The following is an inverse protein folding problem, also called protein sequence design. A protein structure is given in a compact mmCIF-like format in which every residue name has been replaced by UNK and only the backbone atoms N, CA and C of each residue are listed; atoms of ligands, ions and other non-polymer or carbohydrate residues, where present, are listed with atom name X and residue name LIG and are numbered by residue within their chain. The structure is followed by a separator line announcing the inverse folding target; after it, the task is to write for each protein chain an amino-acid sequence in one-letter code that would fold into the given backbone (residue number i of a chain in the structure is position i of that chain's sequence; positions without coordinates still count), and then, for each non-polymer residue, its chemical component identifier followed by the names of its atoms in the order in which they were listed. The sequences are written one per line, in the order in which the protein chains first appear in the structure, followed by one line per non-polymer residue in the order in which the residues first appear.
data_IF_978842481651
#
_entry.id   IF_978842481651
#
_cell.length_a   1.000
_cell.length_b   1.000
_cell.length_c   1.000
_cell.angle_alpha   90.00
_cell.angle_beta   90.00
_cell.angle_gamma   90.00
#
_symmetry.space_group_name_H-M   'P 1'
#
loop_
_entity.id
_entity.type
_entity.pdbx_description
1 polymer ?
#
# COMPACT_ATOMS: atom_id res chain seq x y z
N UNK A 1 -15.91 2.27 7.48
CA UNK A 1 -14.58 1.51 7.09
C UNK A 1 -13.48 2.70 7.18
N UNK A 2 -12.11 2.99 7.90
CA UNK A 2 -11.65 3.49 8.89
C UNK A 2 -11.24 4.28 7.50
N UNK A 3 -11.04 5.44 6.90
CA UNK A 3 -10.07 6.07 6.07
C UNK A 3 -8.38 6.72 6.17
N UNK A 4 -8.11 5.82 7.47
CA UNK A 4 -6.88 6.54 8.30
C UNK A 4 -5.44 6.06 6.97
N UNK A 5 -5.73 4.95 6.25
CA UNK A 5 -4.51 4.60 5.27
C UNK A 5 -4.61 5.78 4.69
N UNK A 6 -5.47 6.12 3.85
CA UNK A 6 -5.24 7.33 3.17
C UNK A 6 -5.10 8.88 3.62
N UNK A 7 -5.72 9.00 4.79
CA UNK A 7 -5.36 10.33 5.93
C UNK A 7 -3.94 10.25 6.15
N UNK A 8 -2.98 9.00 6.12
CA UNK A 8 -1.69 9.04 6.55
C UNK A 8 -1.08 8.86 5.15
N UNK A 9 -1.47 8.72 4.31
CA UNK A 9 -1.13 8.45 2.63
C UNK A 9 -0.56 10.11 2.61
N UNK A 10 -1.70 11.02 2.45
CA UNK A 10 -2.55 12.46 2.63
C UNK A 10 -1.40 13.20 3.28
N UNK A 11 -1.19 13.14 4.88
CA UNK A 11 -0.13 13.42 5.31
C UNK A 11 1.61 13.40 4.42
N UNK A 12 2.12 12.18 4.43
CA UNK A 12 3.41 11.81 3.72
C UNK A 12 2.91 12.97 2.20
N UNK A 13 2.52 12.85 1.56
CA UNK A 13 2.35 13.50 0.03
C UNK A 13 2.13 15.12 0.79
N UNK A 14 1.90 15.88 2.07
CA UNK A 14 1.54 16.89 2.42
C UNK A 14 3.22 17.57 2.85
N UNK A 15 4.04 16.31 3.15
CA UNK A 15 5.52 16.65 3.77
C UNK A 15 6.63 16.56 1.93
N UNK A 16 5.87 16.65 0.95
CA UNK A 16 6.54 16.40 -0.57
C UNK A 16 7.28 15.01 -0.50
N UNK A 17 6.76 13.82 0.23
CA UNK A 17 7.30 12.26 0.15
C UNK A 17 6.03 11.48 -1.37
N UNK A 18 7.47 11.05 -2.21
CA UNK A 18 6.58 10.17 -2.94
C UNK A 18 5.50 9.04 -1.94
N UNK A 19 4.71 8.27 -1.96
CA UNK A 19 3.71 7.36 -1.64
C UNK A 19 3.28 6.35 -2.31
N UNK A 20 2.75 4.99 -2.39
CA UNK A 20 2.68 4.25 -2.95
C UNK A 20 1.61 3.68 -1.80
N UNK A 21 0.36 3.49 -2.69
CA UNK A 21 -0.90 2.56 -1.78
C UNK A 21 -1.20 1.41 -2.37
N UNK A 22 -1.38 0.59 -1.77
CA UNK A 22 -1.96 -1.08 -2.33
C UNK A 22 -3.31 -1.18 -1.45
N UNK A 23 -4.29 -1.88 -2.99
CA UNK A 23 -5.93 -2.10 -1.97
C UNK A 23 -5.90 -3.54 -3.07
N UNK A 24 -6.51 -4.33 -1.70
CA UNK A 24 -7.08 -5.68 -2.13
C UNK A 24 -8.54 -5.21 -3.13
N UNK A 25 -8.46 -5.82 -4.33
CA UNK A 25 -9.63 -5.04 -5.11
C UNK A 25 -10.52 -6.54 -5.02
N UNK A 26 -10.49 -7.78 -5.05
CA UNK A 26 -10.31 -8.64 -4.87
C UNK A 26 -10.25 -10.04 -4.42
N UNK A 27 -10.65 -10.88 -3.59
CA UNK A 27 -10.23 -12.33 -2.67
C UNK A 27 -11.27 -13.30 -3.53
N UNK A 28 -10.04 -14.41 -3.58
CA UNK A 28 -11.42 -15.26 -4.08
C UNK A 28 -10.77 -16.56 -2.42
N UNK A 29 -12.06 -17.34 -2.43
CA UNK A 29 -11.20 -18.23 -0.91
C UNK A 29 -11.93 -17.66 0.37
N UNK A 30 -10.56 -18.09 1.18
CA UNK A 30 -10.46 -18.05 3.04
C UNK A 30 -8.96 -17.26 2.59
N UNK A 31 -9.51 -15.76 1.80
CA UNK A 31 -7.97 -15.01 2.37
C UNK A 31 -8.05 -14.12 3.83
N UNK A 32 -6.99 -13.91 4.72
CA UNK A 32 -7.20 -13.07 5.64
C UNK A 32 -6.81 -11.86 4.57
N UNK A 33 -7.78 -11.22 5.02
CA UNK A 33 -7.60 -9.66 4.04
C UNK A 33 -9.40 -9.60 3.46
N UNK A 34 -9.97 -8.19 3.96
CA UNK A 34 -11.11 -8.31 3.21
C UNK A 34 -11.13 -7.14 1.69
N UNK A 35 -12.08 -7.41 1.22
CA UNK A 35 -11.62 -6.14 -0.14
C UNK A 35 -12.01 -5.15 0.57
N UNK A 36 -10.86 -3.99 -0.14
CA UNK A 36 -11.25 -2.91 -0.25
C UNK A 36 -9.91 -2.47 1.46
N UNK A 37 -9.36 -3.90 1.69
CA UNK A 37 -8.43 -3.30 2.63
C UNK A 37 -7.18 -2.83 2.25
N UNK A 38 -6.30 -1.67 2.62
CA UNK A 38 -5.26 -0.93 2.31
C UNK A 38 -3.93 -1.21 3.01
N UNK A 39 -3.00 -0.80 2.24
CA UNK A 39 -1.81 -0.60 3.37
C UNK A 39 -0.87 0.56 1.90
N UNK A 40 -0.23 1.69 2.32
CA UNK A 40 0.42 2.61 1.90
C UNK A 40 2.08 2.52 2.62
N UNK A 41 3.17 2.48 1.95
CA UNK A 41 3.99 3.29 1.98
C UNK A 41 4.37 4.42 1.46
N UNK A 42 5.29 5.11 2.18
CA UNK A 42 6.48 6.41 1.85
C UNK A 42 7.83 6.15 1.64
N UNK A 43 8.27 7.10 0.42
CA UNK A 43 9.85 7.35 0.92
C UNK A 43 10.10 7.79 1.99
N UNK A 44 11.86 6.75 2.66
CA UNK A 44 12.28 7.20 3.40
C UNK A 44 12.75 6.03 4.44
N UNK A 45 13.06 6.55 6.02
CA UNK A 45 13.58 5.90 6.68
C UNK A 45 12.65 5.18 7.40
N UNK A 46 11.07 5.56 7.83
CA UNK A 46 10.14 5.03 8.08
C UNK A 46 8.69 5.66 7.26
N UNK A 47 7.85 4.53 7.71
CA UNK A 47 6.29 4.50 7.28
C UNK A 47 5.36 3.31 6.29
N UNK A 48 5.09 2.20 6.77
CA UNK A 48 3.59 1.72 6.38
C UNK A 48 2.74 2.09 7.09
N UNK A 49 1.60 1.93 6.59
CA UNK A 49 0.01 2.38 7.63
C UNK A 49 -0.76 1.16 6.54
N UNK A 50 -1.45 0.50 7.36
CA UNK A 50 -3.08 -0.20 6.92
C UNK A 50 -1.85 -1.55 6.76
N UNK A 51 -3.08 -2.39 6.41
CA UNK A 51 -2.88 -3.86 6.12
C UNK A 51 -3.73 -4.43 4.93
N UNK A 52 -3.38 -5.31 4.59
CA UNK A 52 -4.06 -5.89 3.14
C UNK A 52 -4.30 -7.34 3.49
N UNK A 53 -3.83 -8.13 4.64
CA UNK A 53 -3.98 -8.96 5.22
C UNK A 53 -3.41 -9.69 5.98
N UNK A 54 -2.68 -10.83 5.75
CA UNK A 54 -2.05 -12.09 6.80
C UNK A 54 -0.50 -11.56 6.57
N UNK A 55 0.22 -12.21 7.72
CA UNK A 55 2.03 -11.76 7.41
C UNK A 55 2.76 -12.15 6.54
N UNK A 56 2.34 -12.95 5.35
CA UNK A 56 2.77 -13.09 4.16
C UNK A 56 2.45 -12.54 2.95
N UNK A 57 1.08 -12.47 2.95
CA UNK A 57 0.84 -11.48 1.97
C UNK A 57 1.32 -10.41 2.24
N UNK A 58 1.02 -9.42 2.86
CA UNK A 58 1.37 -8.09 3.59
C UNK A 58 3.11 -7.70 2.99
N UNK A 59 3.79 -9.15 3.60
CA UNK A 59 5.91 -9.25 3.27
C UNK A 59 5.74 -8.71 1.52
N UNK A 60 5.26 -9.54 0.59
CA UNK A 60 5.13 -9.34 -0.63
C UNK A 60 4.45 -7.79 -1.12
N UNK A 61 3.39 -7.37 -0.80
CA UNK A 61 3.04 -6.19 -1.16
C UNK A 61 3.69 -5.18 -1.00
N UNK A 62 4.62 -5.17 0.47
CA UNK A 62 5.29 -3.99 0.99
C UNK A 62 6.51 -4.32 0.12
N UNK A 63 7.16 -5.81 0.29
CA UNK A 63 8.36 -5.62 -0.86
C UNK A 63 8.26 -5.04 -2.40
N UNK A 64 7.29 -5.14 -3.24
CA UNK A 64 6.37 -4.55 -4.44
C UNK A 64 6.87 -3.01 -4.33
N UNK A 65 5.63 -2.63 -3.41
CA UNK A 65 4.99 -0.92 -2.88
C UNK A 65 6.81 -0.37 -2.82
N UNK A 66 7.59 -0.79 -2.45
CA UNK A 66 9.14 -0.29 -2.34
C UNK A 66 10.16 -0.10 -3.56
N UNK A 67 9.33 -1.17 -4.63
CA UNK A 67 10.31 -1.55 -5.60
C UNK A 67 9.50 -0.52 -6.72
N UNK A 68 8.06 0.04 -6.60
CA UNK A 68 7.57 1.03 -7.03
C UNK A 68 8.14 1.92 -6.85
N UNK A 69 8.66 2.55 -5.88
CA UNK A 69 9.02 3.61 -5.05
C UNK A 69 10.65 3.88 -5.73
N UNK A 70 11.17 3.00 -5.95
CA UNK A 70 12.71 2.75 -6.83
C UNK A 70 12.35 3.13 -8.02
N UNK A 71 11.79 2.09 -8.87
CA UNK A 71 11.07 2.04 -10.48
C UNK A 71 10.68 3.47 -10.66
N UNK A 72 9.94 3.79 -10.03
CA UNK A 72 8.74 4.75 -11.28
C UNK A 72 9.15 6.56 -10.19
N UNK A 73 9.28 7.76 -10.83
CA UNK A 73 9.23 8.99 -10.46
C UNK A 73 8.14 9.66 -10.86
N UNK A 74 7.16 9.31 -11.89
CA UNK A 74 6.13 9.50 -12.35
C UNK A 74 4.62 9.06 -11.62
N UNK A 75 3.63 9.31 -11.90
CA UNK A 75 2.20 8.40 -11.49
C UNK A 75 2.21 7.36 -12.22
N UNK A 76 2.21 6.17 -11.31
CA UNK A 76 1.94 4.84 -11.70
C UNK A 76 1.47 4.13 -11.09
N UNK A 77 0.14 2.66 -11.91
CA UNK A 77 -0.01 1.82 -11.38
C UNK A 77 -0.52 0.54 -11.91
N UNK A 78 -0.36 -0.75 -11.51
CA UNK A 78 -0.46 -1.65 -11.63
C UNK A 78 -1.72 -2.75 -11.14
N UNK A 79 -2.00 -3.92 -11.27
CA UNK A 79 -2.78 -4.94 -10.94
C UNK A 79 -2.54 -6.40 -10.80
N UNK A 80 -2.22 -6.73 -9.25
CA UNK A 80 -1.66 -8.30 -9.43
C UNK A 80 -3.06 -9.20 -9.28
N UNK A 81 -3.16 -10.57 -9.65
CA UNK A 81 -3.86 -11.21 -9.36
C UNK A 81 -3.52 -12.40 -8.76
#
# INVERSE_FOLDING_TARGET
MSNDTLAWALGRLAERRRVVIASVIQTSGSVPGKVGAKLAIAEGKEGFHGTVGGAGLEMKVLLRCKELLDEYWAPYGEMHT
#
